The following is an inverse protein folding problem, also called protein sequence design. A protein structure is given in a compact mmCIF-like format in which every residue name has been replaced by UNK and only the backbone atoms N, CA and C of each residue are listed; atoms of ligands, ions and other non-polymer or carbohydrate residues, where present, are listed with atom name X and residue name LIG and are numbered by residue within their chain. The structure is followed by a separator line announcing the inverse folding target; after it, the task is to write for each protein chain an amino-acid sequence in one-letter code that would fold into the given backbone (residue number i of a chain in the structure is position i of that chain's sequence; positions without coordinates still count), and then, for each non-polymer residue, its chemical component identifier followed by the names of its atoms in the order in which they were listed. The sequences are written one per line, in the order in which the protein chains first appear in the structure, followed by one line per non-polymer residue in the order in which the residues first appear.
data_IF_216621778383
#
_entry.id   IF_216621778383
#
_cell.length_a   1.000
_cell.length_b   1.000
_cell.length_c   1.000
_cell.angle_alpha   90.00
_cell.angle_beta   90.00
_cell.angle_gamma   90.00
#
_symmetry.space_group_name_H-M   'P 1'
#
loop_
_entity.id
_entity.type
_entity.pdbx_description
1 polymer ?
#
# COMPACT_ATOMS: atom_id res chain seq x y z
N UNK A 1 20.10 -8.47 19.22
CA UNK A 1 18.91 -8.69 19.08
C UNK A 1 17.89 -7.77 18.63
N UNK A 2 16.84 -7.15 17.87
CA UNK A 2 16.23 -6.29 17.56
C UNK A 2 15.07 -6.20 18.37
N UNK A 3 14.59 -5.58 19.08
CA UNK A 3 13.47 -6.24 20.48
C UNK A 3 12.43 -6.21 19.57
N UNK A 4 11.15 -6.81 19.71
CA UNK A 4 9.96 -7.28 19.32
C UNK A 4 9.35 -6.47 20.12
N UNK A 5 9.19 -5.39 19.48
CA UNK A 5 8.35 -4.36 19.83
C UNK A 5 7.11 -4.18 19.47
N UNK A 6 6.85 -5.51 18.11
CA UNK A 6 6.24 -5.92 17.74
C UNK A 6 5.25 -7.11 17.79
N UNK A 7 5.33 -7.46 18.55
CA UNK A 7 4.85 -8.62 19.11
C UNK A 7 3.19 -8.95 19.82
N UNK A 8 3.33 -7.50 20.34
CA UNK A 8 1.87 -7.43 20.79
C UNK A 8 0.87 -6.33 19.97
N UNK A 9 0.97 -6.08 18.63
CA UNK A 9 -0.36 -5.96 17.94
C UNK A 9 -1.15 -6.75 17.84
N UNK A 10 -1.93 -6.62 18.46
CA UNK A 10 -3.14 -7.81 18.44
C UNK A 10 -3.84 -7.45 17.07
N UNK A 11 -3.68 -8.88 16.51
CA UNK A 11 -3.76 -9.35 15.19
C UNK A 11 -5.21 -8.28 14.33
N UNK A 12 -5.96 -8.26 15.69
CA UNK A 12 -6.85 -7.23 14.83
C UNK A 12 -6.79 -5.82 14.85
N UNK A 13 -6.19 -5.67 15.47
CA UNK A 13 -5.33 -4.21 15.18
C UNK A 13 -4.82 -3.97 13.82
N UNK A 14 -4.03 -4.98 13.51
CA UNK A 14 -3.19 -4.91 11.82
C UNK A 14 -4.87 -4.80 11.07
N UNK A 15 -5.65 -5.59 10.78
CA UNK A 15 -7.04 -5.98 10.69
C UNK A 15 -7.52 -5.30 10.00
N UNK A 16 -8.03 -4.10 11.12
CA UNK A 16 -8.65 -2.55 11.43
C UNK A 16 -7.97 -1.79 10.51
N UNK A 17 -7.05 -2.38 10.67
CA UNK A 17 -5.44 -0.72 9.84
C UNK A 17 -5.76 -1.29 8.29
N UNK A 18 -5.66 -2.21 8.50
CA UNK A 18 -5.71 -2.81 6.71
C UNK A 18 -7.04 -2.47 5.99
N UNK A 19 -8.11 -2.64 7.04
CA UNK A 19 -9.44 -2.29 6.47
C UNK A 19 -9.80 -1.08 6.66
N UNK A 20 -9.31 -0.09 7.77
CA UNK A 20 -9.54 1.25 7.68
C UNK A 20 -8.92 2.16 6.41
N UNK A 21 -7.63 1.63 5.95
CA UNK A 21 -7.07 2.13 5.14
C UNK A 21 -7.10 1.77 3.53
N UNK A 22 -8.09 0.86 3.43
CA UNK A 22 -8.53 -0.05 2.61
C UNK A 22 -6.75 -0.51 1.62
N UNK A 23 -6.27 -0.99 2.14
CA UNK A 23 -4.72 -1.14 1.83
C UNK A 23 -4.41 -2.67 1.07
N UNK A 24 -5.31 -3.60 1.26
CA UNK A 24 -5.67 -5.07 0.55
C UNK A 24 -6.07 -4.09 -0.85
N UNK A 25 -7.41 -2.99 -0.80
CA UNK A 25 -7.52 -2.89 -2.58
C UNK A 25 -6.66 -2.10 -3.05
N UNK A 26 -5.56 -1.16 -2.29
CA UNK A 26 -4.67 -0.20 -3.50
C UNK A 26 -3.30 -1.51 -3.50
N UNK A 27 -3.03 -2.32 -3.07
CA UNK A 27 -2.24 -3.36 -3.22
C UNK A 27 -2.66 -3.87 -4.40
N UNK A 28 -3.65 -4.69 -4.45
CA UNK A 28 -4.20 -5.66 -5.37
C UNK A 28 -4.38 -4.59 -6.82
N UNK A 29 -4.67 -3.37 -6.70
CA UNK A 29 -5.17 -2.51 -7.70
C UNK A 29 -3.76 -2.09 -8.47
N UNK A 30 -2.75 -2.05 -7.45
CA UNK A 30 -1.09 -1.65 -7.60
C UNK A 30 -0.41 -3.41 -8.51
N UNK A 31 -0.51 -4.20 -7.97
CA UNK A 31 -0.17 -5.22 -9.05
C UNK A 31 -1.04 -5.40 -10.04
N UNK A 32 -1.93 -5.49 -10.58
CA UNK A 32 -3.16 -5.39 -12.07
C UNK A 32 -2.19 -4.23 -12.25
N UNK A 33 -2.38 -3.31 -12.07
CA UNK A 33 -1.85 -2.12 -12.92
C UNK A 33 0.11 -2.32 -13.13
N UNK A 34 0.63 -2.99 -12.61
CA UNK A 34 1.85 -2.85 -12.76
C UNK A 34 1.77 -4.69 -14.16
N UNK A 35 1.16 -5.21 -13.87
CA UNK A 35 0.41 -6.26 -14.85
C UNK A 35 0.42 -6.20 -16.34
N UNK A 36 -0.71 -5.13 -16.14
CA UNK A 36 -0.88 -4.63 -17.25
C UNK A 36 0.34 -3.59 -18.30
N UNK A 37 0.90 -2.96 -17.46
CA UNK A 37 1.49 -1.87 -17.94
C UNK A 37 3.09 -2.60 -18.69
N UNK A 38 3.14 -3.72 -17.52
CA UNK A 38 4.71 -4.69 -17.49
C UNK A 38 5.80 -3.39 -17.73
N UNK A 39 6.19 -2.84 -16.81
CA UNK A 39 7.06 -1.26 -17.21
C UNK A 39 9.09 -2.50 -16.86
N UNK A 40 9.38 -2.06 -17.84
CA UNK A 40 10.55 -2.43 -17.25
C UNK A 40 11.67 -2.53 -16.06
N UNK A 41 11.11 -1.46 -15.20
CA UNK A 41 11.46 -1.03 -14.18
C UNK A 41 10.31 -1.12 -12.92
N UNK A 42 9.76 -2.41 -11.89
CA UNK A 42 9.01 -2.06 -11.41
C UNK A 42 9.20 -1.37 -10.32
N UNK A 43 10.00 -1.28 -9.74
CA UNK A 43 10.34 -0.52 -8.36
C UNK A 43 10.03 1.36 -8.89
N UNK A 44 10.38 1.21 -9.89
CA UNK A 44 10.04 2.73 -10.32
C UNK A 44 8.58 3.28 -10.31
N UNK A 45 7.61 2.11 -10.94
CA UNK A 45 6.61 2.64 -11.36
C UNK A 45 5.77 2.32 -9.79
N UNK A 46 5.90 1.56 -8.53
CA UNK A 46 5.40 1.31 -7.40
C UNK A 46 5.33 2.93 -6.71
N UNK A 47 6.51 3.43 -7.31
CA UNK A 47 6.92 4.91 -6.46
C UNK A 47 6.27 5.62 -6.73
N UNK A 48 5.99 6.02 -8.55
CA UNK A 48 5.30 6.95 -9.23
C UNK A 48 3.71 6.97 -8.58
N UNK A 49 3.11 5.04 -8.61
CA UNK A 49 2.27 4.87 -8.31
C UNK A 49 1.27 5.32 -7.25
N UNK A 50 2.06 5.01 -6.09
CA UNK A 50 1.50 5.67 -4.32
C UNK A 50 1.94 7.17 -4.87
N UNK A 51 2.58 7.99 -5.17
CA UNK A 51 2.77 9.32 -5.28
C UNK A 51 1.82 10.01 -5.79
N UNK A 52 0.63 9.20 -7.01
CA UNK A 52 -0.35 9.51 -8.15
C UNK A 52 -1.97 9.81 -7.06
N UNK A 53 -1.76 8.11 -6.39
CA UNK A 53 -2.60 8.09 -5.05
C UNK A 53 -2.73 9.01 -3.97
N UNK A 54 -1.67 9.18 -3.47
CA UNK A 54 -1.35 10.51 -2.70
C UNK A 54 -1.86 11.81 -2.82
N UNK A 55 -1.50 12.18 -4.50
CA UNK A 55 -2.05 13.16 -4.42
C UNK A 55 -3.49 13.30 -4.97
N UNK A 56 -4.07 12.64 -5.63
CA UNK A 56 -5.44 12.36 -5.55
C UNK A 56 -6.36 12.30 -4.16
N UNK A 57 -5.63 11.66 -3.06
CA UNK A 57 -5.98 11.99 -1.41
C UNK A 57 -6.19 13.27 -1.22
N UNK A 58 -5.29 14.00 -1.64
CA UNK A 58 -4.85 15.65 -1.38
C UNK A 58 -5.95 16.58 -1.89
N UNK A 59 -6.66 16.18 -3.33
CA UNK A 59 -7.37 16.49 -4.12
C UNK A 59 -8.92 16.58 -3.54
N UNK A 60 -8.92 15.40 -2.91
CA UNK A 60 -10.35 15.40 -2.95
C UNK A 60 -11.41 15.77 -0.91
N UNK A 61 -9.96 16.62 -0.51
CA UNK A 61 -10.76 17.25 0.81
C UNK A 61 -10.79 19.17 0.38
#
# INVERSE_FOLDING_TARGET
MTSNVYDDLNVDDCELYVQRHNIQQILKDCIVQLCIVKPERPLTFFRQYFQKLEMVSTYTY
#
